data_IF_525001683222
#
_entry.id   IF_525001683222
#
_cell.length_a   1.000
_cell.length_b   1.000
_cell.length_c   1.000
_cell.angle_alpha   90.00
_cell.angle_beta   90.00
_cell.angle_gamma   90.00
#
_symmetry.space_group_name_H-M   'P 1'
#
loop_
_entity.id
_entity.type
_entity.pdbx_description
1 polymer ?
#
# COMPACT_ATOMS: atom_id res chain seq x y z
N UNK A 1 30.24 -86.21 23.37
CA UNK A 1 31.01 -85.34 23.47
C UNK A 1 30.29 -84.01 24.11
N UNK A 2 30.36 -83.55 24.76
CA UNK A 2 30.14 -82.40 25.32
C UNK A 2 29.61 -81.17 25.21
N UNK A 3 28.12 -81.10 25.29
CA UNK A 3 27.42 -79.55 26.25
C UNK A 3 27.29 -78.56 25.16
N UNK A 4 25.68 -78.23 25.40
CA UNK A 4 24.87 -77.82 25.94
C UNK A 4 25.41 -76.79 27.54
N UNK A 5 24.99 -75.19 26.95
CA UNK A 5 24.48 -74.25 27.93
C UNK A 5 23.71 -73.15 27.18
N UNK A 6 22.48 -73.65 27.51
CA UNK A 6 21.40 -72.46 27.70
C UNK A 6 22.01 -71.15 28.86
N UNK A 7 21.92 -70.15 28.53
CA UNK A 7 21.41 -69.03 29.82
C UNK A 7 21.03 -67.52 29.03
N UNK A 8 19.82 -67.85 28.52
CA UNK A 8 18.63 -66.73 29.45
C UNK A 8 18.84 -66.45 30.22
N UNK A 9 18.77 -65.01 30.73
CA UNK A 9 18.87 -64.14 31.95
C UNK A 9 20.11 -63.16 32.00
N UNK A 10 20.38 -61.98 31.07
CA UNK A 10 21.41 -61.28 31.87
C UNK A 10 20.79 -60.13 30.69
N UNK A 11 20.15 -59.57 30.10
CA UNK A 11 19.89 -58.51 29.42
C UNK A 11 19.13 -57.17 30.04
N UNK A 12 18.34 -57.29 31.53
CA UNK A 12 17.81 -56.77 31.82
C UNK A 12 18.12 -55.89 33.48
N UNK A 13 19.56 -55.35 33.31
CA UNK A 13 20.46 -54.57 33.86
C UNK A 13 20.88 -53.44 33.25
N UNK A 14 20.76 -52.11 32.83
CA UNK A 14 21.47 -51.14 31.92
C UNK A 14 20.42 -51.48 31.09
N UNK A 15 19.53 -50.48 30.49
CA UNK A 15 19.73 -49.09 30.40
C UNK A 15 18.92 -48.35 30.96
N UNK A 16 18.55 -47.73 32.69
CA UNK A 16 17.92 -47.22 33.38
C UNK A 16 19.22 -45.64 33.53
N UNK A 17 19.38 -45.22 32.38
CA UNK A 17 19.43 -43.00 32.57
C UNK A 17 19.72 -42.82 31.07
N UNK A 18 18.30 -42.49 30.58
CA UNK A 18 18.28 -41.90 29.09
C UNK A 18 16.83 -41.35 28.88
N UNK A 19 15.70 -41.24 29.23
CA UNK A 19 15.11 -40.27 29.34
C UNK A 19 14.65 -39.07 30.02
N UNK A 20 15.47 -37.92 29.84
CA UNK A 20 15.14 -37.05 29.90
C UNK A 20 14.41 -36.26 29.12
N UNK A 21 13.38 -35.88 29.47
CA UNK A 21 12.41 -35.39 28.29
C UNK A 21 13.21 -34.26 27.92
N UNK A 22 13.56 -33.69 26.86
CA UNK A 22 13.71 -32.50 26.42
C UNK A 22 12.19 -31.74 26.50
N UNK A 23 11.91 -31.58 27.40
CA UNK A 23 11.24 -30.54 27.29
C UNK A 23 11.38 -29.00 26.74
N UNK A 24 11.26 -28.53 25.84
CA UNK A 24 11.62 -27.64 25.23
C UNK A 24 10.70 -26.66 26.51
N UNK A 25 11.60 -25.87 27.77
CA UNK A 25 10.79 -24.95 27.82
C UNK A 25 11.01 -23.57 26.83
N UNK A 26 9.61 -23.46 26.34
CA UNK A 26 9.82 -22.30 25.24
C UNK A 26 10.26 -21.29 26.33
N UNK A 27 11.42 -20.66 25.92
CA UNK A 27 11.93 -19.76 26.53
C UNK A 27 10.43 -18.79 26.15
N UNK A 28 10.28 -18.55 27.74
CA UNK A 28 9.70 -17.03 27.66
C UNK A 28 9.84 -16.14 26.94
N UNK A 29 9.66 -15.53 25.92
CA UNK A 29 10.33 -14.47 25.45
C UNK A 29 8.95 -13.01 26.22
N UNK A 30 9.88 -12.37 27.02
CA UNK A 30 9.23 -11.10 27.25
C UNK A 30 9.23 -10.51 25.84
N UNK A 31 7.12 -10.13 25.95
CA UNK A 31 6.75 -9.25 24.78
C UNK A 31 8.12 -8.29 24.67
N UNK A 32 8.67 -8.20 23.44
CA UNK A 32 9.59 -7.21 23.48
C UNK A 32 9.17 -5.91 24.33
N UNK A 33 9.75 -4.35 24.38
CA UNK A 33 8.54 -3.32 25.31
C UNK A 33 8.63 -2.84 23.79
N UNK A 34 6.94 -1.99 23.77
CA UNK A 34 6.74 -1.43 23.07
C UNK A 34 7.35 -0.35 22.22
N UNK A 35 7.43 -0.36 20.97
CA UNK A 35 8.03 0.44 20.42
C UNK A 35 7.44 2.24 20.14
N UNK A 36 8.36 2.52 20.70
CA UNK A 36 7.75 4.36 20.98
C UNK A 36 8.49 4.78 19.97
N UNK A 37 7.95 5.49 18.91
CA UNK A 37 7.69 6.48 18.12
C UNK A 37 8.11 7.90 18.34
N UNK A 38 9.52 8.14 17.53
CA UNK A 38 9.55 9.70 18.25
C UNK A 38 9.76 10.58 16.44
N UNK A 39 9.64 11.79 17.14
CA UNK A 39 10.35 12.49 15.99
C UNK A 39 8.49 12.45 14.74
N UNK A 40 9.02 11.79 13.50
CA UNK A 40 7.92 13.08 12.45
C UNK A 40 6.88 11.36 12.30
N UNK A 41 7.37 10.64 12.89
CA UNK A 41 6.62 9.27 13.46
C UNK A 41 6.11 9.13 14.72
N UNK A 42 5.70 9.97 15.54
CA UNK A 42 5.29 9.85 16.87
C UNK A 42 3.63 9.62 17.38
N UNK A 43 2.75 10.16 15.54
CA UNK A 43 1.57 9.47 16.06
C UNK A 43 1.61 8.54 14.95
N UNK A 44 2.27 7.65 14.78
CA UNK A 44 1.80 6.20 13.78
C UNK A 44 1.29 4.75 14.39
N UNK A 45 0.58 4.88 14.20
CA UNK A 45 -0.12 3.07 14.77
C UNK A 45 0.66 2.69 14.59
N UNK A 46 0.58 1.41 15.44
CA UNK A 46 1.87 0.53 15.22
C UNK A 46 0.99 -0.91 14.25
N UNK A 47 -0.43 -0.85 14.61
CA UNK A 47 -1.07 -2.09 14.11
C UNK A 47 -1.45 -1.52 12.61
N UNK A 48 -1.69 -2.70 11.98
CA UNK A 48 -2.46 -2.55 10.54
C UNK A 48 -3.60 -2.97 10.58
N UNK A 49 -4.61 -2.56 9.27
CA UNK A 49 -4.33 -1.89 8.69
C UNK A 49 -4.21 -0.36 8.79
N UNK A 50 -3.31 0.82 8.11
CA UNK A 50 -3.31 2.02 8.95
C UNK A 50 -3.48 3.54 7.29
N UNK A 51 -3.08 2.90 6.43
CA UNK A 51 -2.72 3.33 5.51
C UNK A 51 -4.38 3.69 4.77
N UNK A 52 -4.87 5.02 4.77
CA UNK A 52 -6.22 5.55 3.62
C UNK A 52 -7.24 5.09 4.52
N UNK A 53 -7.77 3.46 4.68
CA UNK A 53 -8.58 3.17 5.12
C UNK A 53 -8.45 2.19 6.23
N UNK A 54 -8.85 2.46 7.90
CA UNK A 54 -8.71 2.07 8.59
C UNK A 54 -9.73 0.97 8.78
N UNK A 55 -9.52 0.21 10.07
CA UNK A 55 -10.82 -1.15 9.92
C UNK A 55 -12.16 -0.79 10.36
N UNK A 56 -11.81 0.68 11.32
CA UNK A 56 -13.39 1.17 11.82
C UNK A 56 -13.93 1.92 10.79
N UNK A 57 -13.45 3.06 9.76
CA UNK A 57 -13.34 3.24 8.97
C UNK A 57 -13.98 2.47 7.95
N UNK A 58 -13.65 1.32 7.70
CA UNK A 58 -14.45 0.32 6.80
C UNK A 58 -15.46 -0.43 7.25
N UNK A 59 -16.16 -0.58 8.74
CA UNK A 59 -16.96 -1.26 9.03
C UNK A 59 -18.09 0.25 9.77
N UNK A 60 -17.60 0.86 9.23
CA UNK A 60 -18.51 2.52 9.19
C UNK A 60 -19.09 2.38 7.94
N UNK A 61 -18.61 2.34 6.84
CA UNK A 61 -18.52 2.52 4.96
C UNK A 61 -19.50 1.30 5.00
N UNK A 62 -19.52 -0.04 5.70
CA UNK A 62 -20.17 -1.07 5.35
C UNK A 62 -21.69 -0.77 5.91
N UNK A 63 -21.58 -0.05 6.92
CA UNK A 63 -23.00 0.17 7.67
C UNK A 63 -23.61 1.03 6.66
N UNK A 64 -23.21 2.21 6.52
CA UNK A 64 -23.44 3.32 5.66
C UNK A 64 -24.28 2.86 3.99
N UNK A 65 -23.72 1.54 3.54
CA UNK A 65 -23.83 1.27 2.64
C UNK A 65 -25.56 0.59 2.35
N UNK A 66 -25.87 0.46 3.09
CA UNK A 66 -27.31 -0.49 3.92
C UNK A 66 -28.18 0.45 3.57
N UNK A 67 -27.90 1.61 3.08
CA UNK A 67 -28.68 3.20 3.41
C UNK A 67 -28.18 4.31 2.04
N UNK A 68 -26.78 4.31 2.10
CA UNK A 68 -26.41 4.99 1.05
C UNK A 68 -26.23 4.16 -0.52
N UNK A 69 -27.54 4.35 -1.19
CA UNK A 69 -27.29 3.68 -2.59
C UNK A 69 -26.16 3.96 -3.21
N UNK A 70 -25.27 4.95 -3.42
CA UNK A 70 -24.44 6.16 -4.15
C UNK A 70 -23.08 4.72 -3.66
N UNK A 71 -23.04 4.96 -2.64
CA UNK A 71 -22.04 4.42 -1.89
C UNK A 71 -21.96 2.62 -2.03
N UNK A 72 -22.83 1.86 -1.76
CA UNK A 72 -23.51 0.55 -2.52
C UNK A 72 -23.18 0.40 -3.57
N UNK A 73 -23.24 0.93 -4.84
CA UNK A 73 -22.96 0.99 -5.88
C UNK A 73 -21.46 0.80 -6.14
N UNK A 74 -20.47 1.82 -5.62
CA UNK A 74 -19.09 1.55 -5.46
C UNK A 74 -18.82 0.83 -5.21
N UNK A 75 -18.98 -0.01 -3.80
CA UNK A 75 -18.33 -1.30 -2.97
C UNK A 75 -18.64 -2.14 -4.49
N UNK A 76 -20.02 -2.45 -4.87
CA UNK A 76 -20.41 -3.16 -6.14
C UNK A 76 -19.37 -3.14 -7.04
N UNK A 77 -19.37 -2.02 -7.72
CA UNK A 77 -18.79 -1.67 -8.90
C UNK A 77 -16.71 -2.24 -8.61
N UNK A 78 -16.36 -1.84 -7.34
CA UNK A 78 -15.05 -2.51 -7.18
C UNK A 78 -14.77 -4.19 -7.11
N UNK A 79 -16.06 -4.51 -6.53
CA UNK A 79 -16.18 -6.32 -6.13
C UNK A 79 -16.61 -6.60 -7.51
N UNK A 80 -17.02 -6.00 -8.38
CA UNK A 80 -17.23 -6.71 -10.14
C UNK A 80 -15.82 -6.33 -10.86
N UNK A 81 -15.28 -5.29 -10.27
CA UNK A 81 -13.96 -5.49 -10.92
C UNK A 81 -12.69 -6.54 -10.65
N UNK A 82 -12.74 -6.68 -8.98
CA UNK A 82 -12.00 -7.87 -8.42
C UNK A 82 -12.15 -8.88 -8.82
N UNK A 83 -13.47 -9.17 -8.81
CA UNK A 83 -14.12 -10.89 -9.78
C UNK A 83 -13.45 -10.56 -11.10
N UNK A 84 -13.23 -10.07 -11.97
CA UNK A 84 -12.32 -10.07 -13.24
C UNK A 84 -11.02 -10.34 -12.78
N UNK A 85 -10.36 -9.07 -11.66
CA UNK A 85 -8.88 -9.13 -11.65
C UNK A 85 -8.47 -10.69 -11.50
N UNK A 86 -9.20 -11.43 -10.70
CA UNK A 86 -8.82 -12.73 -10.10
C UNK A 86 -9.19 -13.81 -11.40
N UNK A 87 -8.54 -13.75 -12.60
CA UNK A 87 -8.68 -14.46 -13.42
C UNK A 87 -7.64 -13.69 -14.51
N UNK A 88 -7.23 -12.62 -14.02
CA UNK A 88 -5.87 -12.18 -14.91
C UNK A 88 -4.81 -13.17 -14.57
N UNK A 89 -3.89 -12.46 -15.97
CA UNK A 89 -2.44 -13.34 -15.83
C UNK A 89 -1.06 -12.83 -15.06
N UNK A 90 -0.67 -13.70 -14.27
CA UNK A 90 0.58 -12.79 -13.55
C UNK A 90 1.10 -11.67 -14.15
N UNK A 91 1.57 -10.88 -13.10
CA UNK A 91 2.37 -9.39 -14.27
C UNK A 91 3.65 -9.51 -14.29
N UNK A 92 4.12 -9.14 -16.08
CA UNK A 92 5.40 -9.69 -16.47
C UNK A 92 5.98 -8.21 -16.23
N UNK A 93 7.54 -8.52 -16.14
CA UNK A 93 8.53 -7.44 -15.54
C UNK A 93 8.56 -7.11 -17.63
N UNK A 94 8.07 -6.41 -18.31
CA UNK A 94 8.24 -5.93 -19.42
C UNK A 94 7.89 -4.51 -19.82
N UNK A 95 8.88 -4.08 -20.36
CA UNK A 95 8.96 -2.51 -20.84
C UNK A 95 8.54 -2.33 -22.11
N UNK A 96 7.41 -1.22 -21.88
CA UNK A 96 7.14 -0.37 -23.09
C UNK A 96 7.74 0.90 -23.54
N UNK A 97 8.59 0.92 -24.70
CA UNK A 97 9.55 1.77 -24.46
C UNK A 97 10.65 1.89 -23.35
N UNK A 98 10.85 2.83 -22.83
CA UNK A 98 11.58 3.09 -21.37
C UNK A 98 10.83 2.86 -20.62
N UNK A 99 9.32 2.25 -20.31
CA UNK A 99 8.82 2.67 -18.88
C UNK A 99 7.99 1.07 -18.93
N UNK A 100 8.22 0.69 -17.19
CA UNK A 100 7.42 -0.53 -16.85
C UNK A 100 6.00 -0.07 -16.48
N UNK A 101 5.70 1.63 -16.04
CA UNK A 101 4.72 1.91 -15.77
C UNK A 101 3.65 1.46 -16.21
N UNK A 102 3.19 0.81 -17.03
CA UNK A 102 1.90 0.25 -17.57
C UNK A 102 1.68 -1.31 -16.42
N UNK A 103 2.75 -1.76 -16.41
CA UNK A 103 2.84 -2.86 -15.12
C UNK A 103 2.50 -2.55 -14.14
N UNK A 104 3.39 -1.27 -13.57
CA UNK A 104 3.04 -0.82 -12.39
C UNK A 104 1.76 -0.04 -12.13
N UNK A 105 1.14 0.50 -13.14
CA UNK A 105 -0.46 0.65 -12.96
C UNK A 105 -1.30 -0.66 -12.79
N UNK A 106 -1.06 -1.39 -13.66
CA UNK A 106 -1.71 -2.36 -13.54
C UNK A 106 -1.98 -3.24 -12.05
N UNK A 107 -0.41 -3.26 -11.24
CA UNK A 107 -0.68 -3.99 -10.21
C UNK A 107 -1.10 -2.35 -9.06
N UNK A 108 -1.00 -1.75 -9.13
CA UNK A 108 -1.87 -0.73 -8.54
C UNK A 108 -3.31 -0.78 -8.14
N UNK A 109 -3.92 -0.94 -9.78
CA UNK A 109 -5.61 -1.26 -9.63
C UNK A 109 -5.78 -2.21 -9.05
N UNK A 110 -4.73 -3.47 -9.35
CA UNK A 110 -5.02 -5.01 -9.39
C UNK A 110 -5.19 -5.40 -7.40
N UNK A 111 -4.18 -4.64 -6.99
CA UNK A 111 -4.16 -5.22 -5.62
C UNK A 111 -5.12 -3.79 -4.58
N UNK A 112 -5.38 -2.77 -5.57
CA UNK A 112 -7.01 -2.01 -4.70
C UNK A 112 -7.73 -2.75 -5.05
N UNK A 113 -8.03 -3.21 -5.58
CA UNK A 113 -9.77 -3.75 -6.25
C UNK A 113 -9.82 -5.29 -5.48
N UNK A 114 -9.02 -6.13 -5.34
CA UNK A 114 -8.91 -7.61 -4.53
C UNK A 114 -9.00 -7.03 -3.17
N UNK A 115 -7.51 -6.00 -2.26
CA UNK A 115 -7.84 -5.92 -1.07
C UNK A 115 -8.90 -5.31 -0.40
N UNK A 116 -9.43 -4.48 -1.58
CA UNK A 116 -10.17 -3.94 -0.65
C UNK A 116 -11.83 -4.98 -1.04
N UNK A 117 -11.64 -5.66 -2.10
CA UNK A 117 -13.00 -6.68 -2.13
C UNK A 117 -13.01 -7.62 -1.01
N UNK A 118 -11.68 -7.87 -0.84
CA UNK A 118 -11.28 -9.11 0.54
C UNK A 118 -11.95 -8.42 1.62
N UNK A 119 -11.14 -7.14 2.14
CA UNK A 119 -11.68 -6.29 3.33
C UNK A 119 -13.26 -6.27 3.52
N UNK A 120 -13.60 -6.28 2.08
CA UNK A 120 -15.69 -5.24 2.29
C UNK A 120 -15.94 -7.46 2.13
N UNK A 121 -16.00 -8.02 1.90
CA UNK A 121 -16.52 -9.28 1.68
C UNK A 121 -16.11 -10.34 2.26
N UNK A 122 -14.87 -10.47 2.98
CA UNK A 122 -14.38 -11.67 3.62
C UNK A 122 -13.88 -12.84 2.94
N UNK A 123 -14.46 -12.66 1.24
CA UNK A 123 -14.21 -13.75 0.69
C UNK A 123 -12.75 -13.93 0.19
N UNK A 124 -12.01 -15.25 0.50
CA UNK A 124 -10.46 -15.45 0.39
C UNK A 124 -9.60 -15.14 -1.04
N UNK A 125 -10.89 -15.71 -2.04
CA UNK A 125 -10.81 -16.05 -3.46
C UNK A 125 -9.54 -14.36 -3.44
N UNK A 126 -9.97 -13.02 -3.41
CA UNK A 126 -9.35 -11.82 -3.13
C UNK A 126 -7.88 -11.50 -3.04
N UNK A 127 -8.04 -12.26 -1.51
CA UNK A 127 -6.88 -12.36 -0.48
C UNK A 127 -5.48 -13.09 -1.33
N UNK A 128 -5.98 -14.34 -1.51
CA UNK A 128 -5.15 -15.17 -2.24
C UNK A 128 -5.07 -14.79 -3.78
N UNK A 129 -5.32 -14.05 -4.68
CA UNK A 129 -5.07 -13.71 -5.88
C UNK A 129 -4.14 -12.04 -5.51
N UNK A 130 -4.33 -11.25 -4.23
CA UNK A 130 -3.79 -10.09 -4.12
C UNK A 130 -2.17 -10.22 -3.63
N UNK A 131 -2.59 -11.38 -2.73
CA UNK A 131 -0.73 -11.94 -2.13
C UNK A 131 -0.14 -12.47 -3.36
N UNK A 132 -0.83 -13.43 -4.46
CA UNK A 132 -0.05 -13.34 -5.72
C UNK A 132 0.34 -12.31 -6.44
N UNK A 133 -0.15 -11.41 -6.67
CA UNK A 133 0.07 -9.94 -7.50
C UNK A 133 1.45 -9.44 -7.13
N UNK A 134 1.33 -9.64 -5.82
CA UNK A 134 2.27 -8.80 -4.57
C UNK A 134 3.16 -9.41 -4.74
N UNK A 135 3.27 -10.95 -4.53
CA UNK A 135 5.12 -11.67 -4.68
C UNK A 135 5.14 -11.84 -5.81
N UNK A 136 4.39 -11.95 -6.83
CA UNK A 136 5.16 -11.54 -8.15
C UNK A 136 5.58 -10.07 -8.53
N UNK A 137 5.45 -9.05 -8.39
CA UNK A 137 5.68 -7.90 -8.43
C UNK A 137 7.06 -7.91 -7.73
N UNK A 138 7.49 -8.11 -6.45
CA UNK A 138 8.26 -8.60 -5.74
C UNK A 138 9.43 -9.70 -5.57
N UNK A 139 9.31 -10.57 -6.76
CA UNK A 139 10.25 -11.11 -7.49
C UNK A 139 10.30 -11.04 -9.08
N UNK A 140 10.48 -9.40 -9.09
CA UNK A 140 11.19 -8.84 -10.80
C UNK A 140 12.48 -8.38 -9.75
N UNK A 141 13.31 -8.05 -10.98
CA UNK A 141 14.54 -8.06 -10.68
C UNK A 141 14.83 -6.50 -10.20
N UNK A 142 13.83 -5.54 -10.63
CA UNK A 142 13.99 -4.43 -10.52
C UNK A 142 12.62 -3.93 -10.65
N UNK A 143 12.44 -2.48 -10.69
CA UNK A 143 10.87 -1.80 -10.77
C UNK A 143 11.10 -0.57 -11.84
N UNK A 144 12.35 -0.63 -12.72
CA UNK A 144 12.70 0.01 -13.11
C UNK A 144 13.15 1.39 -12.67
N UNK A 145 14.54 1.71 -12.19
CA UNK A 145 15.15 2.96 -11.36
C UNK A 145 15.18 4.12 -12.28
N UNK A 146 15.29 3.71 -12.99
CA UNK A 146 15.73 4.77 -14.39
C UNK A 146 14.62 5.32 -14.75
N UNK A 147 13.83 4.94 -14.81
CA UNK A 147 12.06 5.99 -14.98
C UNK A 147 11.40 5.45 -13.56
N UNK A 148 11.63 6.82 -12.76
CA UNK A 148 11.14 6.69 -10.71
C UNK A 148 9.51 6.45 -11.10
N UNK A 149 9.28 6.69 -12.26
CA UNK A 149 7.45 7.12 -12.21
C UNK A 149 7.22 5.17 -11.59
N UNK A 150 7.92 4.37 -12.46
CA UNK A 150 7.78 3.15 -12.33
C UNK A 150 7.62 2.33 -10.41
N UNK A 151 8.96 2.86 -10.01
CA UNK A 151 9.02 2.49 -8.58
C UNK A 151 8.27 3.13 -8.64
N UNK A 152 7.95 4.30 -8.34
CA UNK A 152 7.16 4.84 -7.51
C UNK A 152 5.43 4.26 -7.48
N UNK A 153 5.06 4.29 -8.45
CA UNK A 153 3.61 3.81 -8.55
C UNK A 153 3.84 2.48 -8.22
N UNK A 154 4.56 1.08 -8.43
CA UNK A 154 4.85 -0.29 -8.10
C UNK A 154 5.01 -0.01 -6.48
N UNK A 155 5.97 1.18 -5.82
CA UNK A 155 6.13 0.94 -4.03
C UNK A 155 4.49 1.00 -3.70
N UNK A 156 3.98 1.91 -3.99
CA UNK A 156 2.45 2.60 -3.41
C UNK A 156 1.73 1.20 -3.92
N UNK A 157 1.92 0.38 -4.53
CA UNK A 157 0.59 -0.67 -4.96
C UNK A 157 1.42 -1.76 -3.66
N UNK A 158 2.19 -2.09 -3.62
CA UNK A 158 3.06 -2.86 -3.23
C UNK A 158 2.83 -2.44 -1.39
N UNK A 159 2.71 -1.36 -1.27
CA UNK A 159 2.40 -0.89 0.23
C UNK A 159 1.22 -0.74 0.62
N UNK A 160 0.05 -0.88 -0.35
CA UNK A 160 -1.17 -0.99 0.23
C UNK A 160 -1.37 -2.38 0.23
N UNK A 161 -1.35 -3.20 -0.32
CA UNK A 161 -1.43 -4.56 -0.42
C UNK A 161 -0.75 -4.56 1.18
N UNK A 162 0.59 -4.60 1.47
CA UNK A 162 1.04 -4.88 2.31
C UNK A 162 0.46 -4.60 3.94
N UNK A 163 -0.08 -3.36 3.78
CA UNK A 163 -0.45 -2.72 4.98
C UNK A 163 -2.22 -3.09 5.37
N UNK A 164 -3.20 -3.40 3.93
CA UNK A 164 -4.58 -3.79 3.82
C UNK A 164 -4.79 -5.24 4.16
N UNK A 165 -3.58 -5.64 3.85
CA UNK A 165 -3.99 -7.50 4.13
C UNK A 165 -2.67 -8.23 5.03
N UNK A 166 -2.34 -7.47 5.75
CA UNK A 166 -1.21 -7.59 6.63
C UNK A 166 -1.45 -8.71 8.02
N UNK A 167 -2.53 -8.69 8.58
CA UNK A 167 -3.00 -9.56 9.70
C UNK A 167 -3.13 -11.32 8.87
N UNK A 168 -3.51 -11.23 7.65
CA UNK A 168 -4.72 -11.99 6.95
C UNK A 168 -2.91 -13.08 5.94
N UNK A 169 -1.81 -12.05 5.68
CA UNK A 169 -0.32 -12.85 5.50
C UNK A 169 0.04 -13.97 6.56
N UNK A 170 0.40 -15.02 6.05
CA UNK A 170 1.26 -15.90 6.89
C UNK A 170 2.59 -14.65 6.80
N UNK A 171 3.29 -15.17 7.72
CA UNK A 171 4.80 -14.62 8.32
C UNK A 171 5.62 -14.88 7.30
N UNK A 172 5.80 -15.75 6.19
CA UNK A 172 6.45 -15.75 4.56
C UNK A 172 5.89 -14.79 4.07
N UNK A 173 4.94 -14.61 3.73
CA UNK A 173 4.44 -13.73 2.76
C UNK A 173 4.59 -12.37 2.93
N UNK A 174 4.24 -12.05 4.38
CA UNK A 174 4.77 -10.70 4.90
C UNK A 174 6.17 -10.04 4.60
N UNK A 175 7.14 -11.38 5.16
CA UNK A 175 8.76 -10.80 5.02
C UNK A 175 8.49 -10.63 3.71
N UNK A 176 8.44 -11.84 2.58
CA UNK A 176 8.58 -11.78 1.12
C UNK A 176 8.59 -10.38 0.54
N UNK A 177 7.18 -9.97 0.78
CA UNK A 177 6.83 -8.94 0.48
C UNK A 177 7.37 -7.29 1.28
N UNK A 178 7.37 -7.30 2.10
CA UNK A 178 8.52 -6.25 3.03
C UNK A 178 9.95 -6.23 2.32
N UNK A 179 10.28 -7.34 2.11
CA UNK A 179 11.83 -7.23 1.78
C UNK A 179 11.82 -6.63 -0.09
N UNK A 180 10.70 -7.08 -0.57
CA UNK A 180 10.37 -6.73 -1.70
C UNK A 180 10.35 -4.93 -1.94
N UNK A 181 9.24 -4.84 -1.26
CA UNK A 181 8.91 -3.27 -1.15
C UNK A 181 10.57 -2.65 -0.23
N UNK A 182 11.01 -2.77 0.31
CA UNK A 182 12.25 -2.20 0.71
C UNK A 182 13.55 -2.62 0.19
N UNK A 183 13.82 -3.75 -1.00
CA UNK A 183 15.14 -3.95 -1.55
C UNK A 183 14.27 -2.83 -3.14
N UNK A 184 13.39 -3.20 -3.78
CA UNK A 184 12.90 -2.98 -5.38
C UNK A 184 12.65 -1.18 -5.11
N UNK A 185 11.66 -0.97 -4.08
CA UNK A 185 11.10 0.61 -3.67
C UNK A 185 12.10 1.45 -2.72
N UNK A 186 11.79 1.20 -1.98
CA UNK A 186 12.53 2.08 -0.52
C UNK A 186 14.27 2.66 -0.87
N UNK A 187 14.50 1.64 -0.93
CA UNK A 187 16.65 1.38 -1.20
C UNK A 187 16.38 2.17 -2.56
N UNK A 188 15.83 2.29 -3.48
CA UNK A 188 15.77 3.10 -4.44
C UNK A 188 15.66 4.27 -4.57
N UNK A 189 14.41 4.77 -3.51
CA UNK A 189 13.94 5.86 -3.07
C UNK A 189 15.16 6.70 -2.55
N UNK A 190 15.96 5.79 -1.29
CA UNK A 190 17.00 6.23 -0.83
C UNK A 190 18.05 6.71 -1.50
N UNK A 191 18.80 6.20 -2.48
CA UNK A 191 19.55 6.33 -3.66
C UNK A 191 18.86 7.30 -4.64
N UNK A 192 18.61 7.28 -4.87
CA UNK A 192 17.17 9.07 -5.72
C UNK A 192 17.87 9.68 -4.93
N UNK A 193 17.23 10.04 -3.37
CA UNK A 193 16.97 11.20 -2.59
C UNK A 193 18.78 11.64 -2.37
N UNK A 194 19.92 10.39 -2.63
CA UNK A 194 20.93 10.87 -2.14
C UNK A 194 21.68 10.97 -3.59
N UNK A 195 21.50 11.11 -4.87
CA UNK A 195 21.95 11.49 -5.86
C UNK A 195 21.38 13.00 -6.47
N UNK A 196 20.25 13.45 -4.81
CA UNK A 196 19.54 14.45 -5.69
C UNK A 196 18.54 14.14 -7.27
N UNK A 197 18.34 13.45 -7.13
CA UNK A 197 17.55 13.12 -8.57
C UNK A 197 16.37 14.43 -8.64
N UNK A 198 16.45 14.44 -10.17
CA UNK A 198 16.14 15.55 -10.97
C UNK A 198 14.67 15.92 -10.58
N UNK A 199 13.88 14.64 -10.29
CA UNK A 199 12.36 14.81 -9.91
C UNK A 199 12.30 15.33 -8.75
N UNK A 200 12.91 15.58 -7.81
CA UNK A 200 12.80 15.53 -6.20
C UNK A 200 12.26 17.08 -6.10
N UNK A 201 12.54 18.23 -7.07
CA UNK A 201 12.76 19.67 -6.44
C UNK A 201 11.76 20.50 -7.83
N UNK A 202 10.96 19.31 -8.88
CA UNK A 202 10.55 19.89 -10.04
C UNK A 202 8.94 20.25 -9.64
N UNK A 203 8.20 21.37 -10.32
CA UNK A 203 6.78 21.70 -9.77
C UNK A 203 5.53 20.84 -10.87
N UNK A 204 6.00 19.91 -11.46
CA UNK A 204 4.86 19.05 -12.06
C UNK A 204 5.13 17.39 -11.37
N UNK A 205 4.24 16.63 -12.10
CA UNK A 205 3.56 15.50 -11.31
C UNK A 205 4.62 14.00 -11.07
N UNK A 206 5.75 14.38 -11.59
CA UNK A 206 7.40 13.38 -11.53
C UNK A 206 7.46 13.65 -9.87
N UNK A 207 7.58 14.89 -9.28
CA UNK A 207 7.75 15.58 -7.98
C UNK A 207 6.75 14.44 -7.09
N UNK A 208 5.10 14.90 -7.12
CA UNK A 208 3.87 14.34 -6.54
C UNK A 208 4.27 12.97 -6.80
N UNK A 209 4.23 12.26 -7.75
CA UNK A 209 3.92 10.55 -7.78
C UNK A 209 5.18 9.78 -6.65
N UNK A 210 6.50 10.99 -7.37
CA UNK A 210 7.81 9.98 -7.04
C UNK A 210 8.03 10.09 -5.43
N UNK A 211 7.29 11.32 -4.63
CA UNK A 211 7.38 11.45 -3.22
C UNK A 211 6.26 10.76 -2.68
N UNK A 212 4.83 10.88 -3.05
CA UNK A 212 3.70 10.37 -2.70
C UNK A 212 3.92 8.71 -2.33
N UNK A 213 4.34 7.87 -3.48
CA UNK A 213 4.56 6.38 -3.66
C UNK A 213 5.75 6.22 -2.33
N UNK A 214 7.05 6.52 -2.55
CA UNK A 214 8.00 6.74 -1.37
C UNK A 214 7.39 6.67 -0.16
N UNK A 215 6.84 7.88 0.08
CA UNK A 215 5.98 8.01 1.64
C UNK A 215 5.32 7.02 1.83
N UNK A 216 4.14 6.64 1.22
CA UNK A 216 3.20 5.57 1.33
C UNK A 216 4.03 4.41 1.51
N UNK A 217 5.20 3.96 1.02
CA UNK A 217 5.57 2.72 1.28
C UNK A 217 6.40 2.66 2.75
N UNK A 218 7.01 4.18 3.03
CA UNK A 218 7.84 4.20 4.04
C UNK A 218 6.89 4.10 5.63
N UNK A 219 5.39 4.61 5.38
CA UNK A 219 4.89 4.26 6.40
C UNK A 219 4.22 2.90 6.81
N UNK A 220 4.05 1.98 5.50
CA UNK A 220 3.60 0.58 5.32
C UNK A 220 4.44 -0.44 6.22
N UNK A 221 5.56 0.19 7.11
CA UNK A 221 6.71 -0.59 6.95
C UNK A 221 7.47 0.15 8.52
N UNK A 222 6.62 1.12 8.75
CA UNK A 222 7.60 2.41 9.98
C UNK A 222 7.87 1.41 11.27
N UNK A 223 7.10 1.12 11.59
CA UNK A 223 6.71 -0.50 13.18
C UNK A 223 8.40 -1.33 12.83
N UNK A 224 8.45 -1.81 11.49
CA UNK A 224 9.77 -2.59 11.79
C UNK A 224 11.10 -1.84 11.11
N UNK A 225 11.07 -0.81 10.67
CA UNK A 225 12.26 -0.17 9.29
C UNK A 225 11.81 1.10 10.14
N UNK A 226 11.66 1.46 10.86
CA UNK A 226 11.62 3.02 11.40
C UNK A 226 12.30 4.21 11.22
N UNK A 227 13.93 3.68 10.89
CA UNK A 227 14.66 4.89 10.70
C UNK A 227 15.02 4.79 9.03
N UNK A 228 14.77 3.50 8.67
CA UNK A 228 14.71 3.82 6.92
C UNK A 228 13.16 4.86 6.35
N UNK A 229 11.96 4.30 7.07
CA UNK A 229 11.15 4.93 6.65
C UNK A 229 11.20 6.68 7.32
N UNK A 230 11.56 7.17 8.47
CA UNK A 230 11.92 8.51 8.87
C UNK A 230 12.88 8.88 7.83
N UNK A 231 13.63 8.38 7.48
CA UNK A 231 14.26 8.98 6.29
C UNK A 231 13.98 9.30 4.93
N UNK A 232 13.06 8.48 4.92
CA UNK A 232 12.31 8.56 3.44
C UNK A 232 11.06 9.82 3.79
N UNK A 233 10.78 9.61 4.53
CA UNK A 233 9.39 10.54 5.34
C UNK A 233 9.99 12.52 5.16
N UNK A 234 11.27 12.49 6.33
CA UNK A 234 11.81 13.81 5.44
C UNK A 234 11.99 13.76 4.24
N UNK A 235 12.81 13.38 3.41
CA UNK A 235 12.50 13.69 2.21
C UNK A 235 11.06 13.78 1.45
N UNK A 236 10.59 13.02 1.57
CA UNK A 236 9.45 13.56 0.53
C UNK A 236 8.72 14.59 1.04
N UNK A 237 8.44 14.87 2.59
CA UNK A 237 7.81 16.09 3.08
C UNK A 237 8.29 17.46 2.93
N UNK A 238 9.55 17.37 3.30
CA UNK A 238 10.14 18.25 2.31
C UNK A 238 10.37 18.80 1.17
N UNK A 239 10.25 17.95 0.20
CA UNK A 239 10.44 18.18 -1.42
C UNK A 239 8.90 18.61 -2.30
N UNK A 240 7.50 17.66 -1.37
CA UNK A 240 6.04 17.69 -2.19
C UNK A 240 5.95 19.32 -2.50
N UNK A 241 5.88 20.20 -1.46
CA UNK A 241 5.81 21.64 -1.58
C UNK A 241 6.04 22.38 -2.95
N UNK A 242 7.20 21.63 -3.41
CA UNK A 242 7.77 22.30 -5.00
C UNK A 242 6.87 22.43 -5.72
N UNK A 243 5.72 20.68 -5.98
CA UNK A 243 4.48 20.45 -7.02
C UNK A 243 3.55 21.10 -6.50
N UNK A 244 3.34 21.15 -5.47
CA UNK A 244 2.44 22.06 -5.00
C UNK A 244 2.17 23.47 -5.16
N UNK A 245 3.14 24.07 -5.18
CA UNK A 245 3.25 25.58 -5.43
C UNK A 245 2.44 25.68 -6.89
N UNK A 246 2.83 25.06 -7.83
CA UNK A 246 2.09 25.08 -9.40
C UNK A 246 0.14 24.96 -9.15
N UNK A 247 0.09 24.73 -7.91
CA UNK A 247 -1.72 25.15 -8.04
C UNK A 247 -2.39 25.98 -7.54
N UNK A 248 -1.35 26.95 -7.20
CA UNK A 248 -1.59 28.50 -6.86
C UNK A 248 -1.95 29.11 -7.68
N UNK A 249 -3.03 30.43 -7.45
CA UNK A 249 -3.65 30.68 -6.08
C UNK A 249 -5.10 29.56 -6.31
N UNK A 250 -5.68 29.27 -7.85
CA UNK A 250 -6.83 28.26 -7.89
C UNK A 250 -7.34 27.20 -7.53
N UNK A 251 -6.29 26.47 -7.59
CA UNK A 251 -6.17 24.90 -7.38
C UNK A 251 -5.82 24.61 -8.76
N UNK A 252 -6.22 25.48 -9.95
CA UNK A 252 -5.68 24.36 -11.57
C UNK A 252 -4.73 24.40 -11.83
N UNK A 253 -3.93 23.16 -12.27
CA UNK A 253 -2.94 23.11 -12.92
C UNK A 253 -3.13 22.61 -14.48
N UNK A 254 -2.08 23.52 -15.07
CA UNK A 254 -1.59 24.38 -16.02
C UNK A 254 -1.39 23.52 -17.49
N UNK A 255 -1.11 21.80 -16.73
CA UNK A 255 -1.03 20.86 -17.91
C UNK A 255 -2.18 20.13 -18.33
N UNK A 256 -3.42 20.55 -18.41
CA UNK A 256 -4.86 20.18 -18.83
C UNK A 256 -4.62 19.48 -20.47
N UNK A 257 -4.23 18.50 -20.89
CA UNK A 257 -4.37 17.96 -22.29
C UNK A 257 -4.34 16.57 -22.35
N UNK A 258 -3.40 15.91 -20.86
CA UNK A 258 -3.12 14.17 -20.93
C UNK A 258 -3.59 13.85 -19.39
N UNK A 259 -4.00 13.04 -19.10
CA UNK A 259 -4.24 12.31 -17.83
C UNK A 259 -5.45 12.56 -16.88
N UNK A 260 -6.84 11.91 -17.87
CA UNK A 260 -8.28 11.58 -17.69
C UNK A 260 -7.74 10.50 -16.89
N UNK A 261 -6.70 9.55 -17.28
CA UNK A 261 -6.23 7.92 -16.15
C UNK A 261 -5.99 8.81 -14.61
N UNK A 262 -5.03 9.43 -14.48
CA UNK A 262 -4.64 9.77 -13.39
C UNK A 262 -5.83 10.44 -12.09
N UNK A 263 -6.91 10.83 -12.38
CA UNK A 263 -7.67 11.53 -11.59
C UNK A 263 -8.76 10.79 -10.98
N UNK A 264 -8.85 9.62 -11.75
CA UNK A 264 -9.68 8.57 -11.39
C UNK A 264 -9.62 7.84 -9.87
N UNK A 265 -7.80 7.96 -9.49
CA UNK A 265 -7.17 7.42 -8.41
C UNK A 265 -6.42 8.21 -8.19
N UNK A 266 -5.53 9.15 -8.43
CA UNK A 266 -4.68 9.63 -8.16
C UNK A 266 -4.78 10.98 -7.46
N UNK A 267 -6.00 11.48 -8.33
CA UNK A 267 -6.64 13.00 -8.00
C UNK A 267 -7.17 12.87 -6.80
N UNK A 268 -7.98 12.03 -6.15
CA UNK A 268 -8.74 12.15 -5.08
C UNK A 268 -7.81 12.03 -3.82
N UNK A 269 -6.74 11.17 -4.07
CA UNK A 269 -5.76 10.86 -3.05
C UNK A 269 -4.94 11.32 -2.76
N UNK A 270 -3.97 12.36 -4.01
CA UNK A 270 -3.08 12.96 -3.98
C UNK A 270 -3.78 14.42 -2.99
N UNK A 271 -5.14 14.37 -3.76
CA UNK A 271 -5.61 15.68 -3.30
C UNK A 271 -6.22 15.52 -1.43
N UNK A 272 -6.70 14.53 -1.61
CA UNK A 272 -7.20 14.17 -0.28
C UNK A 272 -5.70 14.58 1.16
N UNK A 273 -4.56 13.45 0.47
CA UNK A 273 -2.90 13.67 1.59
C UNK A 273 -3.07 15.37 1.60
N UNK A 274 -3.04 16.38 0.54
CA UNK A 274 -2.66 17.29 0.67
C UNK A 274 -3.46 18.00 1.66
N UNK A 275 -5.09 18.40 1.41
CA UNK A 275 -5.89 18.60 2.55
C UNK A 275 -5.98 18.20 3.85
N UNK A 276 -5.78 16.61 4.03
CA UNK A 276 -4.96 16.26 5.45
C UNK A 276 -3.73 16.86 6.26
N UNK A 277 -2.97 17.32 5.00
CA UNK A 277 -1.45 18.25 5.83
C UNK A 277 -2.02 19.42 5.67
N UNK A 278 -2.59 20.09 5.07
CA UNK A 278 -3.62 21.18 5.24
C UNK A 278 -4.03 21.71 6.57
N UNK A 279 -5.03 20.97 6.47
CA UNK A 279 -5.80 20.94 7.90
C UNK A 279 -4.88 20.58 9.28
N UNK A 280 -4.21 20.19 9.43
CA UNK A 280 -3.25 20.06 10.59
C UNK A 280 -2.37 21.32 10.67
N UNK A 281 -2.06 22.36 10.18
CA UNK A 281 -1.64 23.99 9.82
C UNK A 281 -2.48 24.95 10.17
N UNK A 282 -4.04 24.66 9.97
CA UNK A 282 -4.79 25.74 10.14
C UNK A 282 -5.93 25.59 10.99
N UNK A 283 -5.84 24.44 12.04
CA UNK A 283 -6.49 24.48 13.48
C UNK A 283 -6.17 25.93 13.84
N UNK A 284 -7.22 27.02 13.72
CA UNK A 284 -7.62 28.14 14.88
C UNK A 284 -8.54 29.35 14.07
N UNK A 285 -9.59 28.75 13.23
CA UNK A 285 -10.41 29.26 12.65
C UNK A 285 -11.04 29.13 11.33
N UNK A 286 -12.06 29.11 12.00
CA UNK A 286 -13.27 29.06 10.97
C UNK A 286 -14.51 27.33 11.16
N UNK A 287 -15.60 28.34 11.60
CA UNK A 287 -16.85 27.27 11.97
C UNK A 287 -16.89 26.55 10.66
N UNK A 288 -17.30 25.46 11.10
CA UNK A 288 -17.98 24.07 9.72
C UNK A 288 -19.55 24.15 9.85
N UNK A 289 -19.92 24.63 8.89
CA UNK A 289 -21.63 24.26 8.60
C UNK A 289 -21.32 24.83 7.17
N UNK A 290 -21.61 23.76 6.15
CA UNK A 290 -21.94 24.00 5.10
C UNK A 290 -20.37 23.81 3.85
N UNK A 291 -20.20 22.93 3.75
CA UNK A 291 -19.15 23.24 2.48
C UNK A 291 -19.97 21.53 1.02
N UNK A 292 -21.17 20.74 1.34
CA UNK A 292 -21.59 19.51 0.69
C UNK A 292 -22.07 19.92 -0.47
N UNK A 293 -23.10 21.53 -0.60
CA UNK A 293 -23.62 21.66 -1.81
C UNK A 293 -22.73 22.36 -2.99
N UNK A 294 -21.27 23.22 -2.80
CA UNK A 294 -20.67 23.69 -3.63
C UNK A 294 -20.06 22.85 -4.29
N UNK A 295 -19.80 21.23 -3.99
CA UNK A 295 -19.18 21.03 -4.52
C UNK A 295 -19.75 19.58 -5.71
N UNK A 296 -21.08 19.90 -5.12
CA UNK A 296 -22.00 18.80 -6.02
C UNK A 296 -22.51 19.78 -7.25
N UNK A 297 -22.10 21.44 -7.62
CA UNK A 297 -22.72 22.00 -8.76
C UNK A 297 -21.73 22.24 -9.61
N UNK A 298 -20.44 22.20 -9.28
CA UNK A 298 -19.30 22.67 -9.85
C UNK A 298 -19.45 20.95 -10.54
N UNK A 299 -19.38 19.72 -10.28
CA UNK A 299 -19.13 18.85 -10.56
C UNK A 299 -20.13 18.57 -11.78
N UNK A 300 -21.52 18.82 -11.10
CA UNK A 300 -22.51 18.38 -12.39
C UNK A 300 -22.65 19.09 -13.24
N UNK A 301 -22.09 20.21 -13.78
CA UNK A 301 -21.93 21.37 -14.86
C UNK A 301 -21.01 20.38 -15.68
N UNK A 302 -19.95 20.22 -15.15
CA UNK A 302 -19.07 19.66 -16.67
C UNK A 302 -19.46 18.12 -16.93
N UNK A 303 -20.57 17.22 -16.92
CA UNK A 303 -21.16 16.81 -16.73
C UNK A 303 -22.42 16.32 -18.14
N UNK A 304 -22.81 17.51 -18.59
CA UNK A 304 -23.72 17.62 -19.73
C UNK A 304 -23.24 18.51 -20.44
N UNK A 305 -22.32 18.50 -21.89
CA UNK A 305 -22.13 18.79 -23.00
C UNK A 305 -21.82 17.53 -23.88
N UNK A 306 -21.64 16.49 -24.30
CA UNK A 306 -21.51 15.85 -25.22
C UNK A 306 -22.91 14.88 -25.98
N UNK A 307 -23.81 15.89 -26.20
CA UNK A 307 -24.50 15.28 -27.03
C UNK A 307 -25.66 16.17 -28.04
N UNK A 308 -25.05 17.64 -27.82
CA UNK A 308 -25.92 18.64 -28.82
C UNK A 308 -24.99 19.90 -29.75
N UNK A 309 -24.08 18.92 -30.60
CA UNK A 309 -23.53 19.71 -31.13
C UNK A 309 -23.57 19.22 -32.57
N UNK A 310 -25.15 18.98 -33.00
CA UNK A 310 -25.29 18.72 -34.51
C UNK A 310 -26.71 19.49 -34.73
N UNK A 311 -26.52 20.51 -34.86
CA UNK A 311 -27.66 21.44 -35.03
C UNK A 311 -27.11 22.98 -35.53
N UNK A 312 -27.28 23.03 -36.71
CA UNK A 312 -27.18 24.87 -37.48
C UNK A 312 -26.86 26.29 -36.95
N UNK A 313 -26.14 26.58 -37.82
CA UNK A 313 -25.91 27.99 -38.48
C UNK A 313 -25.16 28.74 -37.22
#
# INVERSE_FOLDING_TARGET
MKKYFNYSLWVLFLIQFGIAGCDKKDADTEPAPPMVFTGILKNIQTAHPRLLLSKERLDELKTLSLTDSRLKKYASDVIAQADKDIFKQPLQHVLIGPRLLDISRECLLRVYNLAFAYRWTGNPKYLSSAVANLRNVCSFSDWNPSHFLDVAEMTHAVAIGYDWLYDDMDETERKAIKDGLIKLGLNEGKKAYAANAWWMKVDHNWNQVCNSGLLIGALAIAETDSALAAGILRNAIENLPFALNSYGPDGVWAKVRLLVVCYRLHGIWNFGITIGIRQRFWVNKISWHEPYRVFSDVFCRSFRSDAELCRCR
#
